data_IF_180566124721
#
_entry.id   IF_180566124721
#
_cell.length_a   1.000
_cell.length_b   1.000
_cell.length_c   1.000
_cell.angle_alpha   90.00
_cell.angle_beta   90.00
_cell.angle_gamma   90.00
#
_symmetry.space_group_name_H-M   'P 1'
#
loop_
_entity.id
_entity.type
_entity.pdbx_description
1 polymer ?
#
# COMPACT_ATOMS: atom_id res chain seq x y z
N UNK A 1 8.61 -25.78 21.22
CA UNK A 1 9.94 -25.16 21.19
C UNK A 1 9.55 -24.36 19.63
N UNK A 2 8.86 -23.35 19.57
CA UNK A 2 8.42 -22.73 17.97
C UNK A 2 9.24 -22.09 17.89
N UNK A 3 10.32 -22.92 16.48
CA UNK A 3 10.96 -22.57 15.77
C UNK A 3 11.08 -21.71 14.50
N UNK A 4 11.15 -20.43 15.18
CA UNK A 4 10.57 -19.03 14.60
C UNK A 4 11.05 -19.15 13.39
N UNK A 5 10.15 -19.47 12.34
CA UNK A 5 10.58 -19.39 10.98
C UNK A 5 10.88 -17.79 10.37
N UNK A 6 12.34 -17.78 9.72
CA UNK A 6 12.89 -16.13 10.12
C UNK A 6 12.58 -15.60 8.38
N UNK A 7 11.69 -14.86 8.24
CA UNK A 7 11.26 -14.21 7.35
C UNK A 7 12.36 -14.29 5.95
N UNK A 8 11.55 -14.80 4.78
CA UNK A 8 12.70 -14.60 3.96
C UNK A 8 12.10 -12.99 3.03
N UNK A 9 11.57 -12.04 4.13
CA UNK A 9 11.58 -10.75 3.34
C UNK A 9 11.94 -9.67 3.98
N UNK A 10 12.62 -9.11 2.97
CA UNK A 10 13.49 -7.95 4.36
C UNK A 10 13.06 -6.69 3.18
N UNK A 11 12.49 -5.93 4.31
CA UNK A 11 11.77 -4.42 4.36
C UNK A 11 13.32 -3.69 4.40
N UNK A 12 14.11 -2.92 2.86
CA UNK A 12 14.79 -1.94 2.54
C UNK A 12 14.32 -0.19 3.32
N UNK A 13 13.05 -0.34 2.72
CA UNK A 13 12.65 1.60 2.98
C UNK A 13 11.31 1.28 2.99
N UNK A 14 10.69 2.43 4.09
CA UNK A 14 9.79 3.29 3.79
C UNK A 14 9.61 4.62 2.97
N UNK A 15 8.33 4.75 2.17
CA UNK A 15 8.42 5.92 1.32
C UNK A 15 7.18 6.74 1.20
N UNK A 16 6.68 8.10 0.73
CA UNK A 16 5.43 8.38 0.69
C UNK A 16 5.53 8.63 -1.10
N UNK A 17 4.51 8.70 -0.98
CA UNK A 17 4.15 9.47 -3.25
C UNK A 17 3.01 9.65 -2.82
N UNK A 18 2.97 11.19 -3.39
CA UNK A 18 1.88 12.62 -3.30
C UNK A 18 1.14 12.29 -4.90
N UNK A 19 0.10 12.94 -5.00
CA UNK A 19 0.14 12.89 -6.42
C UNK A 19 0.71 14.40 -7.12
N UNK A 20 0.75 14.47 -8.07
CA UNK A 20 1.26 15.32 -9.14
C UNK A 20 0.99 16.59 -8.79
N UNK A 21 -0.54 16.74 -8.81
CA UNK A 21 -1.44 18.09 -8.89
C UNK A 21 -2.32 17.98 -7.10
N UNK A 22 -1.97 19.26 -7.08
CA UNK A 22 -2.45 19.99 -5.66
C UNK A 22 -3.61 19.44 -5.40
N UNK A 23 -4.52 19.04 -4.57
CA UNK A 23 -6.30 18.75 -3.96
C UNK A 23 -6.78 20.11 -3.34
N UNK A 24 -7.84 20.53 -3.74
CA UNK A 24 -8.76 22.00 -2.83
C UNK A 24 -8.85 21.52 -1.96
N UNK A 25 -7.80 22.38 -1.25
CA UNK A 25 -8.38 22.75 0.50
C UNK A 25 -9.34 22.19 0.81
N UNK A 26 -9.93 21.38 1.82
CA UNK A 26 -11.35 21.38 2.45
C UNK A 26 -12.21 19.96 1.72
N UNK A 27 -11.41 19.67 0.56
CA UNK A 27 -11.77 18.34 0.08
C UNK A 27 -12.43 17.08 0.74
N UNK A 28 -13.37 17.10 1.46
CA UNK A 28 -13.90 15.53 2.31
C UNK A 28 -14.72 14.68 1.62
N UNK A 29 -14.54 13.28 1.64
CA UNK A 29 -14.75 12.28 0.93
C UNK A 29 -15.52 10.95 2.03
N UNK A 30 -16.70 11.39 2.52
CA UNK A 30 -17.70 10.75 3.22
C UNK A 30 -17.98 9.48 3.07
N UNK A 31 -17.39 8.23 3.69
CA UNK A 31 -17.71 7.06 4.14
C UNK A 31 -19.49 6.80 4.02
N UNK A 32 -20.14 5.65 3.16
CA UNK A 32 -21.56 5.61 3.13
C UNK A 32 -21.35 4.79 4.22
N UNK A 33 -22.75 4.25 4.65
CA UNK A 33 -22.91 3.11 5.67
C UNK A 33 -22.49 1.49 5.04
N UNK A 34 -22.76 1.33 4.07
CA UNK A 34 -21.70 -0.16 3.41
C UNK A 34 -20.05 0.04 3.62
N UNK A 35 -19.81 0.83 3.53
CA UNK A 35 -18.51 1.54 3.57
C UNK A 35 -17.78 1.12 5.11
N UNK A 36 -18.31 1.76 6.09
CA UNK A 36 -18.60 2.09 7.54
C UNK A 36 -18.35 0.13 7.70
N UNK A 37 -19.80 -0.40 7.39
CA UNK A 37 -19.75 -2.06 7.84
C UNK A 37 -18.81 -2.34 7.05
N UNK A 38 -17.42 -2.07 6.09
CA UNK A 38 -16.51 -3.34 5.73
C UNK A 38 -15.75 -2.63 6.89
N UNK A 39 -15.52 -1.66 7.73
CA UNK A 39 -14.48 -0.95 8.50
C UNK A 39 -13.86 -1.98 9.44
N UNK A 40 -13.96 -3.31 9.58
CA UNK A 40 -13.54 -3.98 10.24
C UNK A 40 -12.76 -5.32 9.19
N UNK A 41 -12.56 -5.15 7.83
CA UNK A 41 -12.39 -6.33 6.83
C UNK A 41 -11.03 -5.58 6.30
N UNK A 42 -10.00 -6.35 6.00
CA UNK A 42 -8.88 -5.71 5.14
C UNK A 42 -8.94 -7.03 4.11
N UNK A 43 -8.53 -6.17 2.66
CA UNK A 43 -8.48 -6.95 1.08
C UNK A 43 -6.86 -6.65 1.21
N UNK A 44 -6.48 -7.97 0.60
CA UNK A 44 -4.88 -8.30 0.74
C UNK A 44 -5.28 -8.59 -1.04
N UNK A 45 -4.04 -7.99 -1.31
CA UNK A 45 -4.11 -8.52 -2.94
C UNK A 45 -2.52 -8.58 -3.69
N UNK A 46 -2.15 -9.87 -3.99
CA UNK A 46 -1.08 -10.00 -4.28
C UNK A 46 -0.67 -10.30 -5.64
N UNK A 47 -0.11 -9.33 -6.33
CA UNK A 47 -0.06 -9.52 -7.66
C UNK A 47 1.48 -9.42 -8.36
N UNK A 48 2.00 -11.16 -9.44
CA UNK A 48 2.93 -11.82 -9.19
C UNK A 48 3.52 -11.06 -11.15
N UNK A 49 4.30 -10.88 -11.53
CA UNK A 49 4.93 -10.37 -12.52
C UNK A 49 6.26 -10.75 -13.17
N UNK A 50 5.80 -12.12 -13.99
CA UNK A 50 6.91 -12.03 -14.49
C UNK A 50 8.49 -11.73 -15.04
N UNK A 51 7.77 -10.23 -15.63
CA UNK A 51 8.90 -9.44 -15.88
C UNK A 51 8.37 -8.04 -15.69
N UNK A 52 9.42 -7.48 -15.42
CA UNK A 52 10.11 -5.81 -14.89
C UNK A 52 8.82 -5.21 -15.61
N UNK A 53 7.93 -4.42 -15.11
CA UNK A 53 6.86 -3.58 -15.78
C UNK A 53 7.38 -2.01 -15.84
N UNK A 54 8.51 -1.93 -15.07
CA UNK A 54 9.30 -0.80 -14.51
C UNK A 54 10.54 -1.04 -15.43
N UNK A 55 11.02 -1.21 -15.69
CA UNK A 55 12.58 -1.90 -16.29
C UNK A 55 12.78 -0.83 -18.23
N UNK A 56 11.88 -0.34 -18.71
CA UNK A 56 12.01 0.54 -20.05
C UNK A 56 11.42 1.70 -19.43
N UNK A 57 11.58 2.27 -18.06
CA UNK A 57 11.34 3.34 -17.53
C UNK A 57 12.56 4.42 -17.26
N UNK A 58 12.33 5.59 -17.60
CA UNK A 58 13.54 6.76 -17.57
C UNK A 58 14.25 6.98 -16.56
N UNK A 59 14.21 6.44 -15.30
CA UNK A 59 15.05 5.86 -14.33
C UNK A 59 15.55 4.68 -14.15
N UNK A 60 16.85 4.98 -13.55
CA UNK A 60 17.63 3.62 -13.38
C UNK A 60 17.45 2.84 -12.39
N UNK A 61 16.44 3.61 -11.50
CA UNK A 61 15.58 2.65 -10.33
C UNK A 61 14.48 2.25 -10.42
N UNK A 62 14.10 1.13 -10.68
CA UNK A 62 12.58 0.70 -11.04
C UNK A 62 11.66 1.31 -9.97
N UNK A 63 11.83 1.38 -8.59
CA UNK A 63 10.63 2.27 -7.39
C UNK A 63 9.97 3.91 -7.95
N UNK A 64 11.75 4.13 -8.89
CA UNK A 64 11.53 6.19 -9.10
C UNK A 64 10.89 5.95 -10.53
N UNK A 65 10.59 4.39 -11.39
CA UNK A 65 9.75 4.60 -12.24
C UNK A 65 8.52 4.44 -11.59
N UNK A 66 8.24 3.82 -10.96
CA UNK A 66 7.08 3.28 -10.41
C UNK A 66 6.05 4.73 -9.65
N UNK A 67 6.92 5.23 -8.74
CA UNK A 67 7.04 6.46 -8.25
C UNK A 67 6.59 7.47 -8.68
N UNK A 68 6.73 7.80 -9.98
CA UNK A 68 6.24 8.58 -11.03
C UNK A 68 5.01 8.42 -11.86
N UNK A 69 4.76 7.25 -11.88
CA UNK A 69 3.80 6.83 -12.64
C UNK A 69 2.45 6.80 -11.41
N UNK A 70 2.92 6.01 -10.29
CA UNK A 70 1.96 6.32 -9.24
C UNK A 70 1.44 7.94 -8.94
N UNK A 71 2.14 8.29 -8.95
CA UNK A 71 1.57 10.21 -8.43
C UNK A 71 1.07 10.77 -9.60
N UNK A 72 1.10 10.38 -10.93
CA UNK A 72 0.03 10.62 -11.74
C UNK A 72 -1.08 10.01 -11.75
N UNK A 73 -1.13 8.62 -10.84
CA UNK A 73 -2.36 8.01 -10.81
C UNK A 73 -3.21 8.50 -9.90
N UNK A 74 -2.30 8.96 -8.55
CA UNK A 74 -3.32 9.25 -7.67
C UNK A 74 -3.96 10.82 -8.03
N UNK A 75 -3.22 12.19 -8.73
CA UNK A 75 -4.56 12.87 -8.85
C UNK A 75 -5.74 12.88 -9.42
N UNK A 76 -6.06 11.37 -9.91
CA UNK A 76 -7.58 10.80 -9.85
C UNK A 76 -8.26 10.27 -8.73
N UNK A 77 -7.62 9.77 -8.19
CA UNK A 77 -7.89 9.19 -6.67
C UNK A 77 -7.54 9.75 -5.61
N UNK A 78 -7.78 10.84 -5.18
CA UNK A 78 -7.67 11.90 -3.77
C UNK A 78 -7.93 11.80 -2.64
N UNK A 79 -8.97 10.89 -2.67
CA UNK A 79 -9.22 9.76 -1.54
C UNK A 79 -7.87 9.04 -1.14
N UNK A 80 -7.09 8.77 -2.02
CA UNK A 80 -6.33 7.57 -1.79
C UNK A 80 -5.29 8.31 -0.70
N UNK A 81 -4.89 9.40 -1.18
CA UNK A 81 -3.45 10.14 -0.67
C UNK A 81 -4.21 10.52 1.01
N UNK A 82 -5.46 10.68 1.19
CA UNK A 82 -6.35 11.68 2.81
C UNK A 82 -5.92 10.66 3.79
N UNK A 83 -5.97 11.15 4.47
CA UNK A 83 -6.08 10.83 6.13
C UNK A 83 -7.25 10.40 6.76
N UNK A 84 -7.91 9.35 7.65
CA UNK A 84 -8.99 8.78 8.15
C UNK A 84 -9.72 9.78 9.25
N UNK A 85 -10.32 10.03 9.42
CA UNK A 85 -11.09 11.10 10.51
C UNK A 85 -12.72 11.03 10.76
N UNK A 86 -12.96 11.73 11.50
CA UNK A 86 -14.74 11.51 12.76
C UNK A 86 -15.06 12.66 12.22
N UNK A 87 -16.10 13.24 11.49
CA UNK A 87 -17.41 13.77 11.48
C UNK A 87 -18.12 13.55 13.43
N UNK A 88 -18.31 15.20 13.48
CA UNK A 88 -19.01 15.56 14.99
C UNK A 88 -20.07 14.54 15.41
N UNK A 89 -20.91 14.32 14.50
CA UNK A 89 -21.73 12.93 14.30
C UNK A 89 -21.47 12.00 14.52
N UNK A 90 -20.29 11.62 14.48
CA UNK A 90 -19.62 10.22 14.92
C UNK A 90 -19.65 9.52 13.37
N UNK A 91 -19.95 9.97 12.34
CA UNK A 91 -19.28 9.01 10.66
C UNK A 91 -18.18 9.38 10.27
N UNK A 92 -17.73 8.33 10.11
CA UNK A 92 -16.24 7.94 9.30
C UNK A 92 -16.25 8.93 8.00
N UNK A 93 -15.09 9.52 8.09
CA UNK A 93 -15.06 10.46 6.20
C UNK A 93 -13.13 10.30 6.18
N UNK A 94 -12.94 10.32 5.25
CA UNK A 94 -10.93 10.65 4.28
C UNK A 94 -11.56 12.12 4.29
N UNK A 95 -10.44 13.05 5.21
CA UNK A 95 -9.90 14.49 4.28
C UNK A 95 -8.79 14.06 3.52
N UNK A 96 -9.36 14.66 2.45
CA UNK A 96 -8.15 14.43 1.28
C UNK A 96 -7.45 15.78 1.61
N UNK A 97 -6.31 15.61 2.11
CA UNK A 97 -4.85 16.45 2.30
C UNK A 97 -3.28 15.99 1.96
N UNK A 98 -3.56 15.15 0.74
CA UNK A 98 -2.31 14.81 0.13
C UNK A 98 -1.19 14.37 1.26
N UNK A 99 -1.08 13.87 2.06
CA UNK A 99 -0.20 13.16 2.66
C UNK A 99 0.12 11.80 2.49
N UNK A 100 -0.18 11.48 1.37
CA UNK A 100 0.51 11.06 0.36
C UNK A 100 0.17 9.33 0.80
N UNK A 101 0.41 8.21 -0.43
CA UNK A 101 0.65 6.81 0.27
C UNK A 101 2.25 5.62 0.36
N UNK A 102 1.31 5.17 1.48
CA UNK A 102 2.98 4.79 2.10
C UNK A 102 3.50 3.65 0.61
N UNK A 103 4.59 3.54 0.24
CA UNK A 103 5.36 2.60 -0.17
C UNK A 103 6.28 1.79 0.75
N UNK A 104 6.46 1.05 0.80
CA UNK A 104 7.20 -0.03 1.18
C UNK A 104 8.20 -0.52 -0.38
N UNK A 105 9.58 -0.85 0.08
CA UNK A 105 10.47 -1.31 -0.80
C UNK A 105 10.94 -2.89 -0.05
N UNK A 106 10.72 -3.63 -0.48
CA UNK A 106 11.41 -4.92 -0.31
C UNK A 106 12.05 -5.87 -1.20
N UNK A 107 12.79 -6.80 -0.66
CA UNK A 107 13.12 -7.84 -1.16
C UNK A 107 13.38 -9.34 -0.71
N UNK A 108 13.21 -10.29 -1.38
CA UNK A 108 12.98 -11.76 -1.02
C UNK A 108 14.43 -12.46 -2.08
N UNK A 109 15.21 -13.35 -1.06
CA UNK A 109 16.19 -14.09 -1.66
C UNK A 109 15.63 -15.53 -1.99
N UNK A 110 14.74 -15.31 -3.03
CA UNK A 110 14.17 -16.99 -3.85
C UNK A 110 13.83 -15.91 -5.12
N UNK A 111 13.63 -17.35 -5.72
CA UNK A 111 12.77 -17.33 -7.52
C UNK A 111 11.13 -16.67 -7.63
N UNK A 112 10.47 -16.38 -8.32
CA UNK A 112 9.18 -16.37 -8.41
C UNK A 112 8.52 -17.97 -8.05
N UNK A 113 9.22 -18.88 -9.39
CA UNK A 113 8.67 -19.93 -9.47
C UNK A 113 9.15 -21.03 -8.04
N UNK A 114 9.57 -20.20 -7.42
CA UNK A 114 10.57 -21.08 -5.89
C UNK A 114 9.59 -20.60 -4.82
N UNK A 115 9.25 -19.06 -5.01
CA UNK A 115 8.34 -18.85 -3.91
C UNK A 115 7.19 -18.98 -4.05
N UNK A 116 6.13 -19.00 -5.21
CA UNK A 116 4.77 -19.40 -5.57
C UNK A 116 4.80 -21.72 -5.25
N UNK A 117 5.96 -22.09 -5.33
CA UNK A 117 5.86 -23.49 -4.61
C UNK A 117 6.29 -23.75 -3.06
N UNK A 118 6.60 -22.99 -2.74
CA UNK A 118 7.15 -23.75 -1.10
C UNK A 118 6.69 -22.57 0.22
N UNK A 119 6.48 -20.96 -0.60
CA UNK A 119 5.84 -20.08 0.32
C UNK A 119 4.36 -20.49 0.89
N UNK A 120 4.60 -20.40 2.09
CA UNK A 120 3.06 -20.68 2.85
C UNK A 120 2.17 -19.26 3.51
N UNK A 121 0.94 -19.59 3.79
CA UNK A 121 0.11 -18.41 3.72
C UNK A 121 1.00 -17.53 4.70
N UNK A 122 1.95 -17.59 6.16
CA UNK A 122 2.67 -17.24 7.22
C UNK A 122 3.67 -16.27 6.01
N UNK A 123 4.21 -16.92 5.35
CA UNK A 123 5.38 -15.85 4.31
C UNK A 123 4.58 -15.11 3.12
N UNK A 124 3.67 -15.03 2.93
CA UNK A 124 2.62 -14.48 1.60
C UNK A 124 2.25 -13.42 2.27
N UNK A 125 1.73 -13.58 4.20
CA UNK A 125 1.29 -12.51 4.89
C UNK A 125 2.54 -11.67 5.00
N UNK A 126 3.71 -11.97 5.40
CA UNK A 126 4.84 -11.27 5.37
C UNK A 126 5.46 -10.28 3.95
N UNK A 127 5.02 -10.41 3.29
CA UNK A 127 4.88 -9.86 1.95
C UNK A 127 3.88 -8.26 2.21
N UNK A 128 3.19 -8.28 3.16
CA UNK A 128 2.51 -7.53 3.06
C UNK A 128 2.35 -6.99 4.57
N UNK A 129 2.49 -5.75 5.01
CA UNK A 129 3.32 -5.14 6.35
C UNK A 129 1.95 -4.80 6.72
N UNK A 130 1.69 -5.48 8.06
CA UNK A 130 0.63 -5.81 8.76
C UNK A 130 0.87 -4.53 10.06
N UNK A 131 0.10 -3.55 10.02
CA UNK A 131 -0.01 -2.60 11.13
C UNK A 131 -1.54 -2.40 11.32
N UNK A 132 -1.96 -2.71 12.66
CA UNK A 132 -3.17 -1.89 13.33
C UNK A 132 -3.60 -0.66 13.38
N UNK A 133 -4.95 -0.64 13.39
CA UNK A 133 -4.85 0.77 12.97
C UNK A 133 -5.21 1.43 14.85
N UNK A 134 -3.73 2.66 14.88
CA UNK A 134 -3.99 3.03 16.08
C UNK A 134 -5.16 3.44 16.77
N UNK A 135 -5.13 3.86 18.22
CA UNK A 135 -5.85 4.50 18.81
C UNK A 135 -6.46 5.82 17.91
N UNK A 136 -5.40 6.15 18.15
CA UNK A 136 -5.62 7.97 17.11
C UNK A 136 -5.26 7.50 15.32
N UNK A 137 -6.63 7.64 14.71
CA UNK A 137 -6.90 7.25 13.38
C UNK A 137 -6.24 8.14 12.73
N UNK A 138 -6.26 9.46 13.44
CA UNK A 138 -5.95 10.46 12.34
C UNK A 138 -5.03 11.03 11.49
N UNK A 139 -3.46 10.10 11.54
CA UNK A 139 -2.84 9.71 11.13
C UNK A 139 -2.27 8.31 9.92
N UNK A 140 -3.75 8.14 10.08
CA UNK A 140 -3.91 6.75 9.62
C UNK A 140 -4.06 7.09 7.93
N UNK A 141 -3.57 6.67 6.82
CA UNK A 141 -3.74 6.43 5.17
C UNK A 141 -5.19 5.15 5.52
N UNK A 142 -5.89 6.02 4.86
CA UNK A 142 -6.93 4.43 4.69
C UNK A 142 -6.11 3.74 3.31
N UNK A 143 -5.29 3.86 2.98
CA UNK A 143 -4.56 2.98 1.93
C UNK A 143 -3.31 3.33 1.52
N UNK A 144 -2.75 1.96 1.22
CA UNK A 144 -0.80 1.37 1.36
C UNK A 144 -0.75 0.75 0.33
N UNK A 145 0.36 0.74 -0.37
CA UNK A 145 0.79 0.17 -1.49
C UNK A 145 2.36 -0.44 -0.96
N UNK A 146 2.23 -1.70 -0.65
CA UNK A 146 3.96 -2.24 -0.68
C UNK A 146 4.39 -2.13 -1.92
N UNK A 147 5.89 -2.55 -2.12
CA UNK A 147 6.20 -2.67 -3.68
C UNK A 147 7.58 -3.82 -3.22
N UNK A 148 7.83 -4.69 -4.02
CA UNK A 148 9.14 -5.79 -3.54
C UNK A 148 9.80 -6.12 -4.83
N UNK A 149 10.99 -5.18 -4.63
CA UNK A 149 11.45 -4.84 -6.29
C UNK A 149 12.44 -6.03 -6.89
N UNK A 150 13.20 -6.72 -5.64
CA UNK A 150 14.86 -7.30 -5.68
C UNK A 150 14.31 -8.52 -6.23
N UNK A 151 14.82 -9.23 -7.36
CA UNK A 151 15.27 -10.33 -8.33
C UNK A 151 14.14 -10.94 -8.95
N UNK A 152 13.38 -10.70 -8.67
CA UNK A 152 12.07 -10.64 -10.16
C UNK A 152 11.18 -9.89 -9.73
N UNK A 153 11.14 -9.48 -10.92
CA UNK A 153 10.07 -7.81 -10.81
C UNK A 153 8.49 -8.31 -10.25
N UNK A 154 8.33 -8.04 -9.36
CA UNK A 154 6.89 -8.05 -8.19
C UNK A 154 6.61 -6.91 -7.77
N UNK A 155 6.27 -5.80 -8.64
CA UNK A 155 5.42 -4.61 -8.67
C UNK A 155 3.88 -5.32 -7.50
N UNK A 156 4.23 -4.60 -6.46
CA UNK A 156 2.55 -4.87 -5.70
C UNK A 156 1.57 -3.86 -5.82
N UNK A 157 0.68 -3.77 -6.51
CA UNK A 157 -0.27 -2.90 -6.25
C UNK A 157 -1.01 -3.17 -4.92
N UNK A 158 -1.06 -2.66 -4.04
CA UNK A 158 -1.72 -3.15 -2.68
C UNK A 158 -3.03 -2.02 -2.83
N UNK A 159 -4.23 -2.74 -3.24
CA UNK A 159 -5.68 -1.81 -3.56
C UNK A 159 -6.13 -2.68 -2.36
N UNK A 160 -6.71 -2.03 -1.61
CA UNK A 160 -6.90 -0.94 -0.89
C UNK A 160 -7.31 -1.13 0.52
N UNK A 161 -6.82 -0.77 1.67
CA UNK A 161 -7.44 -0.38 2.90
C UNK A 161 -8.72 0.39 2.93
N UNK A 162 -10.12 0.06 3.32
CA UNK A 162 -10.90 0.58 3.85
C UNK A 162 -11.13 0.08 5.31
N UNK A 163 -9.66 0.75 6.11
CA UNK A 163 -10.16 0.73 7.33
C UNK A 163 -10.99 2.10 7.96
N UNK A 164 -12.13 1.65 8.64
CA UNK A 164 -13.15 2.46 8.79
C UNK A 164 -13.77 1.88 10.03
#
# INVERSE_FOLDING_TARGET
>A
MDGGKFSRVKVHSLLSVVSSSPVAPGKVHRLSPLDQAMGHHTIHIVFYYESNPFDDGPFSLDIDNLRVSLSKMLDEYPIVTGRLTREAEGGWQVRCNDAGVRILHASVNTTMDEWLRSADASEERDLTVWEDMPQDPSFWSPFRIQVILELFSTMYLTHFRYCI
#
